data_IF_232625723281
#
_entry.id   IF_232625723281
#
_cell.length_a   1.000
_cell.length_b   1.000
_cell.length_c   1.000
_cell.angle_alpha   90.00
_cell.angle_beta   90.00
_cell.angle_gamma   90.00
#
_symmetry.space_group_name_H-M   'P 1'
#
loop_
_entity.id
_entity.type
_entity.pdbx_description
1 polymer ?
#
# COMPACT_ATOMS: atom_id res chain seq x y z
N UNK A 1 0.31 3.96 24.78
CA UNK A 1 0.73 4.20 23.67
C UNK A 1 -0.34 3.95 22.62
N UNK A 2 -0.20 4.63 21.44
CA UNK A 2 -1.14 4.48 20.33
C UNK A 2 -0.39 3.29 19.42
N UNK A 3 -0.46 1.66 20.12
CA UNK A 3 0.08 1.03 19.75
C UNK A 3 -0.76 1.06 18.15
N UNK A 4 0.18 0.52 17.15
CA UNK A 4 0.21 -0.04 15.59
C UNK A 4 -0.69 -1.42 16.31
N UNK A 5 -1.24 -1.83 15.68
CA UNK A 5 -1.54 -3.37 16.05
C UNK A 5 -0.94 -4.29 15.13
N UNK A 6 -0.19 -5.09 15.32
CA UNK A 6 0.56 -6.11 14.58
C UNK A 6 -0.39 -7.33 14.75
N UNK A 7 -0.75 -8.07 13.36
CA UNK A 7 -1.60 -9.48 12.77
C UNK A 7 -0.67 -10.17 12.30
N UNK A 8 -0.96 -11.45 12.68
CA UNK A 8 -0.47 -12.47 11.14
C UNK A 8 -1.89 -12.60 10.42
N UNK A 9 -1.42 -13.00 9.21
CA UNK A 9 -2.63 -13.32 7.92
C UNK A 9 -3.60 -14.67 8.74
N UNK A 10 -2.84 -15.46 9.78
CA UNK A 10 -3.83 -16.10 10.21
C UNK A 10 -4.19 -16.13 11.53
N UNK A 11 -4.51 -14.86 12.16
CA UNK A 11 -5.11 -14.59 13.53
C UNK A 11 -6.56 -14.72 13.25
N UNK A 12 -7.02 -15.37 13.83
CA UNK A 12 -8.62 -14.90 13.83
C UNK A 12 -9.42 -13.86 14.20
N UNK A 13 -8.76 -12.77 14.32
CA UNK A 13 -8.74 -11.62 14.68
C UNK A 13 -8.81 -10.44 13.53
N UNK A 14 -8.09 -11.13 11.82
CA UNK A 14 -7.75 -10.66 10.98
C UNK A 14 -9.08 -9.29 10.71
N UNK A 15 -10.19 -9.91 10.38
CA UNK A 15 -11.78 -9.37 9.88
C UNK A 15 -11.58 -8.11 10.80
N UNK A 16 -11.43 -7.78 11.95
CA UNK A 16 -11.40 -6.81 13.24
C UNK A 16 -10.77 -5.76 12.53
N UNK A 17 -9.76 -5.84 11.30
CA UNK A 17 -8.54 -4.87 11.01
C UNK A 17 -9.25 -4.60 9.63
N UNK A 18 -10.38 -3.53 9.46
CA UNK A 18 -10.64 -3.10 7.80
C UNK A 18 -9.12 -3.11 6.98
N UNK A 19 -7.60 -2.39 6.97
CA UNK A 19 -7.15 -2.05 6.46
C UNK A 19 -5.76 -2.59 7.21
N UNK A 20 -5.22 -3.41 6.02
CA UNK A 20 -3.37 -3.65 6.79
C UNK A 20 -2.59 -2.80 5.69
N UNK A 21 -1.72 -2.95 6.57
CA UNK A 21 -0.17 -2.20 5.83
C UNK A 21 1.04 -3.23 6.13
N UNK A 22 1.38 -3.05 4.83
CA UNK A 22 3.07 -4.33 4.75
C UNK A 22 3.97 -3.36 4.47
N UNK A 23 5.02 -3.02 4.93
CA UNK A 23 6.34 -2.69 4.44
C UNK A 23 7.33 -3.63 4.08
N UNK A 24 8.33 -3.19 3.48
CA UNK A 24 10.03 -4.30 3.33
C UNK A 24 10.68 -3.91 2.64
N UNK A 25 11.96 -4.79 2.78
CA UNK A 25 13.07 -4.67 2.20
C UNK A 25 13.70 -5.49 1.32
N UNK A 26 12.84 -6.57 1.10
CA UNK A 26 13.15 -7.64 0.76
C UNK A 26 12.40 -9.16 0.65
N UNK A 27 12.21 -9.99 0.66
CA UNK A 27 11.54 -11.12 -0.39
C UNK A 27 9.81 -11.17 0.62
N UNK A 28 9.53 -11.00 0.06
CA UNK A 28 7.94 -11.29 0.95
C UNK A 28 7.31 -12.66 0.35
N UNK A 29 7.00 -13.73 1.53
CA UNK A 29 6.55 -14.87 0.93
C UNK A 29 5.43 -15.35 1.88
N UNK A 30 4.64 -15.85 1.39
CA UNK A 30 3.37 -16.31 2.31
C UNK A 30 3.06 -18.26 1.71
N UNK A 31 3.15 -18.39 2.96
CA UNK A 31 2.37 -19.69 3.23
C UNK A 31 0.98 -20.02 2.14
N UNK A 32 0.95 -21.30 1.14
CA UNK A 32 -0.52 -21.68 0.85
C UNK A 32 -1.75 -21.17 1.28
N UNK A 33 -2.18 -21.19 2.93
CA UNK A 33 -2.65 -20.91 4.00
C UNK A 33 -2.94 -19.60 3.70
N UNK A 34 -1.69 -18.98 3.88
CA UNK A 34 -1.70 -17.39 4.20
C UNK A 34 -2.27 -16.56 2.52
N UNK A 35 -1.71 -17.37 1.77
CA UNK A 35 -2.40 -17.13 0.22
C UNK A 35 -4.09 -17.01 0.07
N UNK A 36 -4.53 -18.00 0.49
CA UNK A 36 -6.25 -18.02 0.90
C UNK A 36 -6.72 -17.31 1.89
N UNK A 37 -6.33 -17.04 2.64
CA UNK A 37 -6.26 -15.91 3.88
C UNK A 37 -6.79 -14.58 3.59
N UNK A 38 -5.45 -14.20 2.74
CA UNK A 38 -5.31 -13.03 2.37
C UNK A 38 -6.37 -12.87 1.10
N UNK A 39 -6.53 -13.48 0.11
CA UNK A 39 -7.40 -13.59 -0.70
C UNK A 39 -8.97 -13.46 -0.30
N UNK A 40 -9.59 -13.95 0.96
CA UNK A 40 -10.82 -14.26 1.02
C UNK A 40 -10.72 -12.71 2.03
N UNK A 41 -9.98 -12.39 2.71
CA UNK A 41 -10.07 -10.66 3.54
C UNK A 41 -10.34 -9.93 2.34
N UNK A 42 -9.19 -9.99 1.25
CA UNK A 42 -9.47 -8.39 0.44
C UNK A 42 -11.23 -8.73 -0.46
N UNK A 43 -11.35 -10.08 -0.60
CA UNK A 43 -12.73 -10.10 -1.53
C UNK A 43 -13.85 -9.76 -0.23
N UNK A 44 -13.72 -9.74 1.00
CA UNK A 44 -14.62 -9.56 2.32
C UNK A 44 -14.51 -8.52 2.65
N UNK A 45 -14.31 -7.39 2.08
CA UNK A 45 -13.93 -6.07 1.99
C UNK A 45 -13.07 -5.21 2.47
N UNK A 46 -11.85 -6.15 3.29
CA UNK A 46 -10.62 -5.78 3.56
C UNK A 46 -9.91 -5.24 2.33
N UNK A 47 -8.82 -4.39 2.96
CA UNK A 47 -8.22 -3.62 2.71
C UNK A 47 -6.30 -3.05 2.36
N UNK A 48 -5.40 -3.77 1.54
CA UNK A 48 -3.98 -3.71 2.01
C UNK A 48 -3.36 -2.49 1.12
N UNK A 49 -2.63 -1.72 2.07
CA UNK A 49 -1.64 -0.89 1.51
C UNK A 49 -0.29 -1.79 1.65
N UNK A 50 0.36 -1.96 0.26
CA UNK A 50 1.97 -2.41 0.61
C UNK A 50 2.61 -1.27 0.32
N UNK A 51 3.92 -1.31 1.07
CA UNK A 51 4.85 0.20 0.06
C UNK A 51 6.60 -0.64 -0.12
N UNK A 52 6.88 -0.63 -1.20
CA UNK A 52 7.67 -0.96 -1.14
C UNK A 52 9.30 0.06 -0.93
N UNK A 53 9.50 -0.20 0.29
CA UNK A 53 11.12 0.43 0.76
C UNK A 53 12.51 -0.04 0.43
N UNK A 54 12.74 -0.42 -0.87
CA UNK A 54 13.12 -0.96 -1.61
C UNK A 54 13.61 -2.47 -1.90
N UNK A 55 13.37 -3.06 -2.59
CA UNK A 55 13.69 -4.86 -2.98
C UNK A 55 12.52 -5.57 -2.79
N UNK A 56 11.27 -4.70 -2.95
CA UNK A 56 9.91 -5.97 -2.24
C UNK A 56 9.23 -6.39 -3.63
N UNK A 57 9.19 -5.39 -5.07
CA UNK A 57 8.91 -5.13 -5.98
C UNK A 57 8.52 -6.85 -6.88
N UNK A 58 9.43 -7.49 -7.14
CA UNK A 58 9.41 -8.81 -7.66
C UNK A 58 8.71 -10.06 -6.90
N UNK A 59 8.71 -10.21 -5.43
CA UNK A 59 8.55 -10.66 -4.53
C UNK A 59 7.16 -10.78 -4.22
N UNK A 60 6.35 -8.95 -4.29
CA UNK A 60 5.35 -8.97 -4.33
C UNK A 60 4.48 -9.04 -4.88
N UNK A 61 4.66 -8.73 -6.25
CA UNK A 61 4.03 -9.35 -8.02
C UNK A 61 3.86 -10.34 -7.79
N UNK A 62 5.50 -11.43 -7.27
CA UNK A 62 4.98 -13.10 -7.31
C UNK A 62 3.71 -13.70 -6.34
N UNK A 63 3.82 -13.10 -4.94
CA UNK A 63 3.01 -13.34 -4.27
C UNK A 63 1.31 -12.77 -4.40
N UNK A 64 0.91 -11.64 -5.19
CA UNK A 64 -0.28 -11.25 -5.63
C UNK A 64 -0.59 -12.11 -6.79
N UNK A 65 0.42 -12.42 -7.59
CA UNK A 65 -0.21 -13.44 -8.58
C UNK A 65 -0.48 -14.52 -7.84
N UNK A 66 0.31 -15.34 -6.85
CA UNK A 66 -0.16 -16.31 -5.75
C UNK A 66 -2.17 -16.40 -5.50
N UNK A 67 -1.87 -15.13 -5.19
CA UNK A 67 -3.21 -14.45 -3.67
C UNK A 67 -4.30 -14.30 -5.35
N UNK A 68 -4.09 -13.50 -6.43
CA UNK A 68 -4.82 -13.31 -7.43
C UNK A 68 -4.56 -13.93 -8.79
N UNK A 69 -4.71 -15.03 -9.40
CA UNK A 69 -3.74 -15.37 -10.92
C UNK A 69 -3.84 -14.70 -12.04
N UNK A 70 -5.49 -14.66 -11.98
CA UNK A 70 -6.16 -13.41 -13.12
C UNK A 70 -6.18 -11.59 -12.94
N UNK A 71 -5.35 -11.54 -11.74
CA UNK A 71 -5.82 -10.05 -11.63
C UNK A 71 -4.24 -9.56 -11.85
N UNK A 72 -4.78 -8.34 -12.46
CA UNK A 72 -3.25 -7.83 -12.59
C UNK A 72 -2.90 -6.33 -11.47
N UNK A 73 -2.10 -5.82 -11.09
CA UNK A 73 -1.46 -4.87 -10.63
C UNK A 73 -1.58 -3.58 -11.77
N UNK A 74 -2.40 -3.04 -11.41
CA UNK A 74 -2.12 -1.55 -12.63
C UNK A 74 -1.79 -0.39 -12.02
N UNK A 75 -1.17 0.52 -12.96
CA UNK A 75 -0.90 1.92 -12.33
C UNK A 75 -2.06 2.49 -12.34
N UNK A 76 -2.54 3.69 -11.36
CA UNK A 76 -3.50 3.99 -11.14
C UNK A 76 -3.06 5.13 -11.77
N UNK A 77 -4.25 5.87 -12.55
CA UNK A 77 -4.05 7.36 -13.48
C UNK A 77 -4.70 8.37 -12.51
N UNK A 78 -4.54 9.82 -12.84
CA UNK A 78 -4.04 10.47 -11.91
C UNK A 78 -5.45 11.34 -11.44
N UNK A 79 -6.19 11.00 -12.07
CA UNK A 79 -7.93 11.54 -11.84
C UNK A 79 -8.62 10.39 -11.13
N UNK A 80 -7.93 9.11 -10.49
CA UNK A 80 -8.13 8.25 -9.81
C UNK A 80 -8.59 9.05 -8.11
N UNK A 81 -9.88 8.84 -7.86
CA UNK A 81 -10.65 9.72 -6.30
C UNK A 81 -9.58 9.34 -5.40
N UNK A 82 -8.67 8.18 -5.33
CA UNK A 82 -7.45 8.33 -4.49
C UNK A 82 -6.72 9.29 -3.87
N UNK A 83 -6.26 9.88 -5.12
CA UNK A 83 -5.84 11.05 -5.54
C UNK A 83 -6.51 12.65 -4.84
N UNK A 84 -7.99 12.55 -4.72
CA UNK A 84 -8.45 13.74 -4.69
C UNK A 84 -9.61 13.64 -3.49
N UNK A 85 -10.00 12.30 -2.70
CA UNK A 85 -10.49 12.31 -1.56
C UNK A 85 -10.53 13.12 -0.68
N UNK A 86 -9.10 13.33 -0.19
CA UNK A 86 -9.13 14.48 1.14
C UNK A 86 -8.29 15.38 0.47
N UNK A 87 -6.77 15.02 0.56
CA UNK A 87 -5.87 15.88 0.13
C UNK A 87 -6.00 15.77 -1.38
N UNK A 88 -5.44 16.73 -2.43
CA UNK A 88 -5.32 16.80 -3.74
C UNK A 88 -3.72 16.86 -4.20
N UNK A 89 -3.46 15.11 -5.38
CA UNK A 89 -2.34 15.08 -5.84
C UNK A 89 -2.50 15.20 -7.50
N UNK A 90 -2.64 16.27 -7.87
CA UNK A 90 -2.95 16.19 -9.12
C UNK A 90 -1.80 16.37 -10.32
N UNK A 91 -0.69 14.82 -9.78
CA UNK A 91 0.41 14.29 -10.60
C UNK A 91 0.41 13.17 -9.92
N UNK A 92 -0.21 13.03 -9.47
CA UNK A 92 -0.34 11.26 -8.77
C UNK A 92 0.36 11.18 -7.15
N UNK A 93 1.20 9.70 -7.29
CA UNK A 93 1.99 9.38 -5.82
C UNK A 93 3.08 10.30 -6.18
N UNK A 94 3.33 10.60 -4.69
CA UNK A 94 4.68 11.62 -4.38
C UNK A 94 5.55 11.08 -4.43
N UNK A 95 7.17 11.20 -4.93
CA UNK A 95 8.30 10.43 -4.46
C UNK A 95 8.91 11.45 -3.20
N UNK A 96 9.08 9.96 -2.35
CA UNK A 96 9.70 10.60 -0.91
C UNK A 96 11.04 10.24 -0.97
N UNK A 97 11.63 9.04 -1.38
CA UNK A 97 12.85 8.68 -1.60
C UNK A 97 13.30 8.56 -2.82
N UNK A 98 14.98 8.43 -2.99
CA UNK A 98 15.07 7.72 -4.80
C UNK A 98 15.46 6.62 -4.62
N UNK A 99 15.34 5.47 -5.60
CA UNK A 99 15.39 3.89 -5.42
C UNK A 99 16.21 3.95 -6.71
N UNK A 100 15.41 3.51 -7.95
CA UNK A 100 16.35 2.97 -9.32
C UNK A 100 16.13 4.32 -10.55
N UNK A 101 16.07 5.64 -10.18
CA UNK A 101 15.74 6.59 -10.63
C UNK A 101 14.44 6.47 -11.32
N UNK A 102 13.30 5.53 -11.42
CA UNK A 102 12.44 5.46 -11.66
C UNK A 102 11.30 6.29 -11.15
N UNK A 103 10.04 7.19 -12.14
CA UNK A 103 8.88 7.99 -10.95
C UNK A 103 8.25 7.05 -10.20
N UNK A 104 7.74 7.45 -9.12
CA UNK A 104 6.89 6.91 -8.15
C UNK A 104 5.63 6.82 -8.64
N UNK A 105 4.89 5.76 -8.25
CA UNK A 105 4.10 4.93 -8.90
C UNK A 105 2.97 4.18 -7.77
N UNK A 106 1.74 4.51 -7.91
CA UNK A 106 0.66 3.91 -7.31
C UNK A 106 0.13 2.78 -7.96
N UNK A 107 -0.18 1.37 -7.59
CA UNK A 107 -0.38 0.55 -8.92
C UNK A 107 -1.58 0.11 -7.73
N UNK A 108 -3.03 -0.09 -8.12
CA UNK A 108 -4.02 -0.37 -8.17
C UNK A 108 -4.23 -1.89 -8.36
N UNK A 109 -4.82 -2.84 -7.58
CA UNK A 109 -5.68 -4.19 -7.57
C UNK A 109 -7.14 -4.22 -7.55
N UNK A 110 -7.47 -4.41 -8.49
CA UNK A 110 -9.51 -4.49 -8.43
C UNK A 110 -10.13 -6.00 -8.20
N UNK A 111 -11.18 -5.65 -7.48
CA UNK A 111 -12.18 -6.69 -7.52
C UNK A 111 -13.72 -6.24 -7.82
N UNK A 112 -14.12 -6.87 -8.63
CA UNK A 112 -15.28 -5.88 -8.81
C UNK A 112 -15.23 -4.76 -9.30
N UNK A 113 -14.34 -3.79 -9.90
CA UNK A 113 -14.62 -2.19 -9.43
C UNK A 113 -14.24 -1.55 -8.21
N UNK A 114 -14.15 -2.17 -7.26
CA UNK A 114 -13.33 -2.05 -6.26
C UNK A 114 -12.15 -2.00 -5.98
N UNK A 115 -11.87 -1.20 -5.30
CA UNK A 115 -9.81 -0.99 -5.11
C UNK A 115 -9.54 -1.66 -3.56
N UNK A 116 -8.81 -2.99 -4.11
CA UNK A 116 -8.90 -3.67 -2.71
C UNK A 116 -7.06 -3.84 -2.19
N UNK A 117 -5.88 -3.66 -3.33
CA UNK A 117 -4.64 -3.70 -2.80
C UNK A 117 -4.48 -2.10 -3.74
N UNK A 118 -3.47 -0.93 -2.53
CA UNK A 118 -2.55 -0.18 -3.04
C UNK A 118 -1.53 -0.60 -3.29
N UNK A 119 -0.27 -0.59 -4.03
CA UNK A 119 1.15 -0.66 -3.88
C UNK A 119 2.04 0.31 -4.37
N UNK A 120 2.21 1.36 -3.01
CA UNK A 120 3.44 2.32 -3.70
C UNK A 120 5.07 1.66 -4.02
N UNK A 121 5.52 2.06 -4.79
CA UNK A 121 6.33 1.61 -6.13
C UNK A 121 7.00 2.59 -6.19
N UNK A 122 8.79 2.75 -5.71
CA UNK A 122 9.79 4.00 -6.28
C UNK A 122 8.89 5.24 -5.43
N UNK A 123 8.32 5.00 -4.61
CA UNK A 123 8.20 5.95 -3.85
C UNK A 123 8.15 6.38 -2.11
N UNK A 124 8.56 5.22 -1.66
CA UNK A 124 8.74 5.11 -0.08
C UNK A 124 7.76 5.71 0.48
N UNK A 125 6.30 5.88 0.55
CA UNK A 125 5.65 6.56 1.43
C UNK A 125 5.84 6.07 3.05
N UNK A 126 6.34 4.93 3.41
CA UNK A 126 6.76 4.44 4.71
C UNK A 126 7.67 5.65 5.00
N UNK A 127 8.82 5.90 4.51
CA UNK A 127 10.05 6.44 4.86
C UNK A 127 9.56 7.95 5.16
N UNK A 128 8.51 8.59 4.64
CA UNK A 128 8.03 9.71 4.76
C UNK A 128 7.17 10.35 5.83
N UNK A 129 6.50 8.97 6.49
CA UNK A 129 5.71 8.77 7.93
C UNK A 129 6.60 8.45 8.98
N UNK A 130 7.89 8.10 8.87
CA UNK A 130 8.87 8.50 10.40
C UNK A 130 9.25 10.07 10.59
N UNK A 131 9.68 9.82 12.03
CA UNK A 131 10.28 11.34 12.65
C UNK A 131 11.33 11.88 11.67
N UNK A 132 11.17 12.91 11.02
CA UNK A 132 12.20 14.11 9.87
C UNK A 132 13.26 13.76 9.94
N UNK A 133 13.94 13.17 11.41
CA UNK A 133 15.58 12.84 11.52
C UNK A 133 15.95 11.59 11.05
N UNK A 134 15.05 10.66 10.97
CA UNK A 134 15.19 9.07 10.42
C UNK A 134 16.04 9.09 9.28
N UNK A 135 15.22 9.69 8.30
CA UNK A 135 15.66 9.91 6.95
C UNK A 135 15.72 10.88 6.00
N UNK A 136 16.13 11.84 6.73
CA UNK A 136 16.49 13.41 6.22
C UNK A 136 15.77 14.12 5.27
N UNK A 137 14.45 13.51 5.23
CA UNK A 137 13.46 13.81 4.13
C UNK A 137 13.19 15.27 4.43
N UNK A 138 13.54 16.24 3.52
CA UNK A 138 12.82 17.73 3.85
C UNK A 138 11.58 17.44 4.23
N UNK A 139 10.97 18.84 4.91
CA UNK A 139 9.96 19.12 5.56
C UNK A 139 8.40 18.85 4.65
N UNK A 140 8.97 19.24 3.25
CA UNK A 140 7.58 18.83 2.27
C UNK A 140 7.10 17.53 1.96
N UNK A 141 8.47 16.96 1.70
CA UNK A 141 8.24 15.20 1.42
C UNK A 141 7.01 14.26 2.59
N UNK A 142 7.83 14.62 3.85
CA UNK A 142 7.00 13.96 4.96
C UNK A 142 5.95 14.98 4.95
N UNK A 143 5.31 15.61 4.51
CA UNK A 143 4.09 16.09 4.58
C UNK A 143 3.23 15.53 3.72
N UNK A 144 3.57 15.69 2.50
CA UNK A 144 2.73 15.19 1.49
C UNK A 144 2.89 13.71 1.00
N UNK A 145 4.12 12.85 2.15
CA UNK A 145 3.65 11.22 2.52
C UNK A 145 2.52 11.05 3.27
N UNK A 146 2.45 11.69 4.36
CA UNK A 146 1.08 12.05 5.34
C UNK A 146 -0.02 12.52 4.82
N UNK A 147 -0.01 13.11 3.77
CA UNK A 147 -1.22 13.61 2.69
C UNK A 147 -1.72 12.64 1.86
N UNK A 148 -0.72 11.90 1.55
CA UNK A 148 -0.97 10.73 0.67
C UNK A 148 -1.65 9.62 1.77
N UNK A 149 -0.98 8.89 2.38
CA UNK A 149 -1.37 8.02 3.60
C UNK A 149 -2.53 8.28 3.87
N UNK A 150 -3.10 9.71 4.18
CA UNK A 150 -4.39 10.31 4.51
C UNK A 150 -5.37 9.73 3.49
N UNK A 151 -4.63 10.00 2.24
CA UNK A 151 -5.83 9.81 1.51
C UNK A 151 -6.46 8.41 1.59
N UNK A 152 -4.89 7.17 1.45
CA UNK A 152 -5.35 5.86 0.66
C UNK A 152 -5.93 5.40 2.31
N UNK A 153 -5.66 5.64 3.32
CA UNK A 153 -6.74 5.39 4.41
C UNK A 153 -8.28 5.96 3.86
N UNK A 154 -8.44 7.38 3.56
CA UNK A 154 -9.57 7.92 3.62
C UNK A 154 -10.23 7.12 2.55
N UNK A 155 -9.73 7.07 1.15
CA UNK A 155 -10.60 6.24 0.37
C UNK A 155 -10.84 4.47 0.79
N UNK A 156 -10.12 3.68 1.54
CA UNK A 156 -10.19 2.36 1.63
C UNK A 156 -11.35 2.52 3.15
N UNK A 157 -11.71 3.60 3.64
CA UNK A 157 -12.77 3.58 4.40
C UNK A 157 -14.36 4.26 4.19
N UNK A 158 -14.14 5.08 2.74
CA UNK A 158 -15.56 5.52 2.29
C UNK A 158 -15.84 5.20 0.55
N UNK A 159 -15.00 4.29 0.11
CA UNK A 159 -15.66 3.46 -1.24
C UNK A 159 -15.50 2.40 -1.68
#
# INVERSE_FOLDING_TARGET
>A
DPNEYRTELTDGDLYNHPFLYMNGHGNVRFTDEEVRLLRDYLISGGFLHADDNYGMDESFRREMKRVFPKKELVELPWDHPIFHCYFDFPKGCPKIHEHDGKPAQLLGLFDKGRLIVVYSYQSDLGDGWEDLEVHNDGPAKHEAALKMGTNIVVYAMTH
#
